data_IF_874170719444
#
_entry.id   IF_874170719444
#
_cell.length_a   1.000
_cell.length_b   1.000
_cell.length_c   1.000
_cell.angle_alpha   90.00
_cell.angle_beta   90.00
_cell.angle_gamma   90.00
#
_symmetry.space_group_name_H-M   'P 1'
#
loop_
_entity.id
_entity.type
_entity.pdbx_description
1 polymer ?
#
# COMPACT_ATOMS: atom_id res chain seq x y z
N UNK A 1 16.05 36.71 14.83
CA UNK A 1 16.27 35.36 15.16
C UNK A 1 18.14 34.81 15.39
N UNK A 2 18.15 34.30 16.41
CA UNK A 2 19.38 34.32 16.67
C UNK A 2 20.35 33.28 16.40
N UNK A 3 21.88 32.86 16.21
CA UNK A 3 22.27 31.39 15.33
C UNK A 3 22.10 30.66 16.42
N UNK A 4 21.68 30.74 17.35
CA UNK A 4 21.26 29.95 18.71
C UNK A 4 20.08 29.18 18.24
N UNK A 5 19.00 29.87 17.42
CA UNK A 5 17.76 29.35 17.53
C UNK A 5 17.77 28.92 16.07
N UNK A 6 18.88 28.86 15.24
CA UNK A 6 18.72 28.83 13.47
C UNK A 6 19.06 27.07 13.98
N UNK A 7 20.15 26.88 14.80
CA UNK A 7 20.95 25.80 15.48
C UNK A 7 20.00 24.59 15.64
N UNK A 8 18.89 25.13 16.32
CA UNK A 8 17.90 24.55 17.56
C UNK A 8 16.73 24.05 16.28
N UNK A 9 16.34 25.10 15.53
CA UNK A 9 15.39 25.01 14.49
C UNK A 9 15.70 23.27 13.38
N UNK A 10 17.23 23.50 13.15
CA UNK A 10 17.68 22.72 12.17
C UNK A 10 18.11 21.16 12.82
N UNK A 11 18.62 20.83 14.16
CA UNK A 11 18.42 20.04 14.98
C UNK A 11 16.92 19.36 15.44
N UNK A 12 15.69 19.85 15.33
CA UNK A 12 14.55 19.58 15.66
C UNK A 12 14.08 18.78 14.02
N UNK A 13 14.47 19.42 13.19
CA UNK A 13 14.42 19.19 11.76
C UNK A 13 14.92 17.88 11.56
N UNK A 14 16.27 17.70 11.40
CA UNK A 14 17.05 16.48 11.77
C UNK A 14 16.21 15.61 12.45
N UNK A 15 16.06 15.64 13.53
CA UNK A 15 15.60 14.43 13.98
C UNK A 15 14.47 14.03 13.85
N UNK A 16 13.35 14.73 13.51
CA UNK A 16 12.07 14.31 12.65
C UNK A 16 12.28 13.65 11.21
N UNK A 17 13.42 14.07 10.55
CA UNK A 17 13.41 13.69 8.87
C UNK A 17 14.31 12.23 9.45
N UNK A 18 15.39 12.08 10.48
CA UNK A 18 15.43 11.36 10.75
C UNK A 18 14.57 10.01 11.40
N UNK A 19 13.33 10.22 11.79
CA UNK A 19 12.43 9.67 12.35
C UNK A 19 11.32 9.09 11.12
N UNK A 20 11.26 9.79 10.18
CA UNK A 20 9.94 9.83 9.38
C UNK A 20 10.95 8.91 8.68
N UNK A 21 12.43 8.64 8.20
CA UNK A 21 13.15 7.91 7.43
C UNK A 21 13.66 5.98 7.77
N UNK A 22 13.26 6.41 9.43
CA UNK A 22 13.15 5.30 10.25
C UNK A 22 11.62 4.33 9.96
N UNK A 23 10.70 5.42 10.04
CA UNK A 23 9.06 4.54 10.15
C UNK A 23 9.36 3.64 8.21
N UNK A 24 9.36 4.72 7.50
CA UNK A 24 9.27 4.24 6.09
C UNK A 24 10.20 2.85 5.90
N UNK A 25 11.52 3.21 6.32
CA UNK A 25 12.39 1.43 6.26
C UNK A 25 11.43 0.50 6.76
N UNK A 26 11.24 1.36 8.07
CA UNK A 26 10.23 0.02 8.69
C UNK A 26 8.97 -0.46 7.74
N UNK A 27 7.98 0.23 7.04
CA UNK A 27 6.87 0.13 6.31
C UNK A 27 7.73 -0.63 5.33
N UNK A 28 8.49 -0.58 4.31
CA UNK A 28 8.87 -1.08 3.65
C UNK A 28 9.75 -1.96 3.79
N UNK A 29 10.07 -2.40 4.78
CA UNK A 29 10.38 -3.89 5.50
C UNK A 29 9.05 -4.94 5.82
N UNK A 30 8.36 -4.30 6.26
CA UNK A 30 6.83 -4.97 6.43
C UNK A 30 6.59 -5.40 5.16
N UNK A 31 5.90 -3.99 4.40
CA UNK A 31 5.38 -4.51 2.93
C UNK A 31 6.27 -5.48 1.91
N UNK A 32 7.64 -5.29 2.33
CA UNK A 32 8.05 -6.48 1.46
C UNK A 32 8.00 -7.65 1.89
N UNK A 33 8.08 -8.23 3.28
CA UNK A 33 7.78 -9.67 4.29
C UNK A 33 6.49 -10.01 3.27
N UNK A 34 5.63 -9.26 3.28
CA UNK A 34 3.82 -9.73 3.01
C UNK A 34 4.33 -10.16 1.06
N UNK A 35 4.90 -9.50 0.34
CA UNK A 35 5.33 -9.62 -0.58
C UNK A 35 5.98 -11.14 -1.03
N UNK A 36 7.16 -11.22 0.02
CA UNK A 36 7.99 -12.36 -0.50
C UNK A 36 6.92 -13.82 -0.07
N UNK A 37 5.73 -13.84 0.60
CA UNK A 37 5.05 -14.84 1.10
C UNK A 37 3.77 -14.16 -0.19
N UNK A 38 3.33 -13.60 -0.64
CA UNK A 38 2.37 -13.93 -1.27
C UNK A 38 3.19 -14.26 -2.87
N UNK A 39 4.25 -13.77 -3.23
CA UNK A 39 4.97 -14.71 -4.35
C UNK A 39 5.08 -16.24 -4.31
N UNK A 40 5.47 -16.97 -3.04
CA UNK A 40 5.72 -17.82 -2.62
C UNK A 40 3.99 -18.91 -2.64
N UNK A 41 2.63 -18.12 -2.82
CA UNK A 41 1.57 -18.62 -2.93
C UNK A 41 0.69 -18.25 -4.08
N UNK A 42 1.83 -17.70 -4.82
CA UNK A 42 0.86 -17.76 -6.17
C UNK A 42 1.70 -18.37 -7.66
N UNK A 43 1.12 -18.32 -9.06
CA UNK A 43 2.19 -18.25 -9.69
C UNK A 43 3.32 -16.66 -10.09
N UNK A 44 4.04 -16.91 -10.51
CA UNK A 44 4.78 -15.94 -11.20
C UNK A 44 3.71 -14.86 -12.35
N UNK A 45 2.90 -15.24 -13.10
CA UNK A 45 2.33 -15.03 -13.81
C UNK A 45 0.91 -13.98 -13.05
N UNK A 46 0.42 -14.36 -11.94
CA UNK A 46 -0.12 -14.05 -11.08
C UNK A 46 0.60 -12.69 -9.73
N UNK A 47 2.23 -12.89 -9.64
CA UNK A 47 2.70 -12.24 -8.85
C UNK A 47 2.82 -10.99 -10.18
N UNK A 48 3.40 -11.54 -11.21
CA UNK A 48 3.33 -10.07 -12.41
C UNK A 48 2.12 -9.05 -12.27
N UNK A 49 0.77 -9.72 -12.60
CA UNK A 49 -0.16 -9.15 -12.73
C UNK A 49 -0.09 -8.10 -10.85
N UNK A 50 -0.43 -8.52 -9.89
CA UNK A 50 0.39 -7.71 -8.83
C UNK A 50 0.50 -6.93 -8.56
N UNK A 51 1.87 -7.05 -8.82
CA UNK A 51 3.15 -5.68 -9.30
C UNK A 51 2.64 -4.72 -9.93
N UNK A 52 2.37 -5.33 -11.05
CA UNK A 52 1.69 -4.23 -12.06
C UNK A 52 0.54 -3.76 -11.77
N UNK A 53 -0.79 -3.71 -10.94
CA UNK A 53 -1.43 -3.38 -10.11
C UNK A 53 -1.31 -2.32 -8.72
N UNK A 54 0.03 -2.80 -8.47
CA UNK A 54 0.72 -1.98 -7.46
C UNK A 54 1.20 -0.96 -8.06
N UNK A 55 1.99 -0.71 -9.28
CA UNK A 55 2.53 0.29 -9.70
C UNK A 55 1.35 1.24 -10.61
N UNK A 56 0.48 0.81 -11.07
CA UNK A 56 -0.90 1.83 -11.19
C UNK A 56 -1.31 2.10 -10.20
N UNK A 57 -1.59 1.24 -9.23
CA UNK A 57 -2.19 2.41 -8.27
C UNK A 57 -0.94 3.05 -7.55
N UNK A 58 -0.87 4.26 -7.07
CA UNK A 58 -0.38 5.36 -6.59
C UNK A 58 0.27 5.16 -5.47
N UNK A 59 0.36 5.93 -4.06
CA UNK A 59 0.99 5.59 -2.90
C UNK A 59 0.25 4.45 -2.32
N UNK A 60 0.75 3.28 -2.23
CA UNK A 60 0.61 1.51 -1.34
C UNK A 60 1.28 1.64 -0.43
N UNK A 61 0.34 1.14 0.23
CA UNK A 61 1.09 0.86 2.24
C UNK A 61 -0.20 -0.06 3.17
N UNK A 62 0.27 -0.38 3.63
CA UNK A 62 -0.33 -1.45 4.98
C UNK A 62 -0.62 -2.68 4.04
N UNK A 63 0.34 -3.45 3.36
CA UNK A 63 0.48 -4.75 3.18
C UNK A 63 -0.29 -6.29 4.19
N UNK A 64 -0.94 -6.95 3.85
CA UNK A 64 -1.58 -7.91 4.39
C UNK A 64 -2.09 -9.05 3.94
N UNK A 65 -2.18 -10.45 4.33
CA UNK A 65 -2.98 -11.43 4.19
C UNK A 65 -3.92 -11.85 5.06
N UNK A 66 -5.20 -11.43 4.59
CA UNK A 66 -6.33 -11.43 4.88
C UNK A 66 -6.94 -12.83 4.69
N UNK A 67 -7.78 -13.31 5.36
CA UNK A 67 -8.74 -14.42 5.38
C UNK A 67 -10.10 -14.28 4.22
N UNK A 68 -10.76 -12.79 4.75
CA UNK A 68 -11.61 -12.41 3.89
C UNK A 68 -11.59 -11.31 3.21
N UNK A 69 -12.32 -10.67 1.98
CA UNK A 69 -12.28 -9.80 0.95
C UNK A 69 -12.93 -8.22 1.85
N UNK A 70 -12.43 -7.34 1.49
CA UNK A 70 -12.75 -5.86 2.13
C UNK A 70 -13.42 -5.14 0.06
N UNK A 71 -14.37 -4.99 0.51
CA UNK A 71 -15.36 -4.08 -0.55
C UNK A 71 -16.15 -4.92 -1.57
N UNK A 72 -16.56 -4.33 -2.65
CA UNK A 72 -17.84 -4.80 -3.72
C UNK A 72 -16.49 -5.33 -4.62
N UNK A 73 -17.18 -6.74 -5.10
CA UNK A 73 -16.32 -7.40 -6.71
C UNK A 73 -16.46 -6.58 -7.31
N UNK A 74 -15.18 -6.35 -8.22
CA UNK A 74 -14.97 -5.94 -9.20
C UNK A 74 -14.41 -7.11 -10.54
N UNK A 75 -15.16 -6.52 -11.57
CA UNK A 75 -14.79 -7.32 -12.71
C UNK A 75 -13.77 -7.25 -13.52
N UNK A 76 -12.75 -7.13 -12.98
CA UNK A 76 -10.47 -6.78 -13.23
C UNK A 76 -10.00 -8.06 -14.24
N UNK A 77 -10.36 -8.88 -14.89
CA UNK A 77 -9.90 -10.20 -15.79
C UNK A 77 -8.67 -10.35 -15.15
N UNK A 78 -8.24 -10.43 -13.35
CA UNK A 78 -7.26 -10.81 -12.61
C UNK A 78 -7.32 -12.28 -12.66
N UNK A 79 -5.95 -13.23 -13.08
CA UNK A 79 -6.00 -14.42 -13.25
C UNK A 79 -6.45 -15.53 -12.00
N UNK A 80 -5.94 -14.96 -10.71
CA UNK A 80 -6.56 -15.49 -9.15
C UNK A 80 -7.94 -15.05 -9.66
N UNK A 81 -8.55 -14.88 -10.31
CA UNK A 81 -9.98 -14.39 -9.97
C UNK A 81 -11.22 -13.03 -9.40
N UNK A 82 -11.67 -13.30 -8.74
CA UNK A 82 -12.65 -11.74 -8.61
C UNK A 82 -11.24 -11.02 -7.31
N UNK A 83 -11.82 -9.95 -7.83
CA UNK A 83 -10.70 -8.44 -7.11
C UNK A 83 -11.52 -7.79 -6.65
N UNK A 84 -11.50 -7.54 -5.40
CA UNK A 84 -12.50 -6.59 -4.24
C UNK A 84 -12.23 -5.24 -4.32
N UNK A 85 -12.82 -4.39 -4.06
CA UNK A 85 -12.39 -2.57 -4.06
C UNK A 85 -13.01 -2.02 -3.10
N UNK A 86 -12.99 -1.52 -1.93
CA UNK A 86 -13.16 -0.73 -1.14
C UNK A 86 -13.00 0.92 -1.16
N UNK A 87 -13.49 1.85 -2.04
CA UNK A 87 -12.85 2.84 -2.70
C UNK A 87 -14.19 3.71 -1.70
N UNK A 88 -12.83 4.78 -1.47
CA UNK A 88 -12.98 5.89 -0.81
C UNK A 88 -12.72 7.34 -1.70
N UNK A 89 -13.71 8.49 -2.14
CA UNK A 89 -13.74 10.06 -2.37
C UNK A 89 -12.40 10.36 -1.22
N UNK A 90 -11.31 10.87 -1.49
CA UNK A 90 -10.47 11.32 -0.90
C UNK A 90 -10.66 12.58 -0.21
N UNK A 91 -11.76 13.71 -0.45
CA UNK A 91 -12.09 14.50 -0.33
C UNK A 91 -11.55 15.82 -1.01
N UNK A 92 -10.81 15.63 -2.36
CA UNK A 92 -10.59 16.60 -3.39
C UNK A 92 -11.70 17.29 -3.92
N UNK A 93 -11.29 19.08 -3.95
CA UNK A 93 -11.91 19.97 -4.13
C UNK A 93 -13.25 19.31 -5.37
N UNK A 94 -12.48 18.37 -6.19
CA UNK A 94 -12.48 17.93 -7.81
C UNK A 94 -12.99 16.59 -7.68
N UNK A 95 -13.04 16.23 -6.79
CA UNK A 95 -13.36 14.27 -6.54
C UNK A 95 -12.49 13.28 -7.26
N UNK A 96 -11.39 13.68 -7.93
CA UNK A 96 -11.11 13.11 -8.75
C UNK A 96 -9.32 12.01 -7.76
N UNK A 97 -9.09 12.56 -6.39
CA UNK A 97 -8.25 11.56 -5.86
C UNK A 97 -9.04 11.01 -5.26
N UNK A 98 -8.60 9.72 -5.68
CA UNK A 98 -9.40 8.04 -4.84
C UNK A 98 -8.58 7.48 -3.43
N UNK A 99 -8.98 7.07 -2.55
CA UNK A 99 -8.30 6.40 -1.95
C UNK A 99 -9.23 5.19 -1.14
N UNK A 100 -8.40 4.23 -1.24
CA UNK A 100 -9.53 2.51 -0.94
C UNK A 100 -8.36 1.31 -0.29
N UNK A 101 -8.67 0.23 -0.09
CA UNK A 101 -8.58 -0.87 0.19
C UNK A 101 -8.82 -1.62 -1.29
N UNK A 102 -7.66 -2.08 -1.61
CA UNK A 102 -7.87 -3.34 -3.01
C UNK A 102 -7.85 -4.81 -2.37
N UNK A 103 -8.60 -5.61 -2.20
CA UNK A 103 -8.19 -7.25 -2.10
C UNK A 103 -8.09 -8.19 -3.22
N UNK A 104 -6.88 -8.76 -3.35
CA UNK A 104 -6.72 -9.65 -4.59
C UNK A 104 -6.81 -11.36 -4.00
N UNK A 105 -7.57 -11.90 -4.73
CA UNK A 105 -7.89 -13.34 -3.88
C UNK A 105 -6.09 -13.98 -4.12
N UNK A 106 -6.02 -15.08 -3.38
CA UNK A 106 -4.62 -15.90 -3.19
C UNK A 106 -5.35 -17.31 -3.37
N UNK A 107 -4.11 -18.49 -3.16
CA UNK A 107 -4.31 -19.81 -2.91
C UNK A 107 -5.13 -19.97 -1.61
N UNK A 108 -5.97 -21.32 -1.43
CA UNK A 108 -6.33 -21.52 -0.47
C UNK A 108 -7.84 -20.42 0.81
N UNK A 109 -8.06 -19.71 -0.40
CA UNK A 109 -9.30 -18.31 0.58
C UNK A 109 -8.88 -17.82 1.17
N UNK A 110 -7.51 -17.26 0.73
CA UNK A 110 -7.04 -16.08 0.95
C UNK A 110 -6.93 -14.68 0.44
N UNK A 111 -6.50 -13.51 0.79
CA UNK A 111 -6.73 -12.31 0.03
C UNK A 111 -5.27 -11.40 0.43
N UNK A 112 -4.53 -10.83 -0.59
CA UNK A 112 -3.45 -10.12 -0.58
C UNK A 112 -4.39 -8.71 -0.60
N UNK A 113 -4.30 -7.82 0.51
CA UNK A 113 -4.53 -6.63 0.75
C UNK A 113 -3.80 -5.40 0.68
N UNK A 114 -4.22 -4.66 -0.01
CA UNK A 114 -3.64 -3.49 0.18
C UNK A 114 -4.40 -1.78 0.14
N UNK A 115 -3.90 -0.86 1.14
CA UNK A 115 -4.60 0.46 1.06
C UNK A 115 -3.47 1.10 -0.41
N UNK A 116 -4.47 2.49 -1.01
CA UNK A 116 -3.66 2.81 -1.67
C UNK A 116 -4.24 4.47 -1.83
N UNK A 117 -3.62 5.31 -2.53
CA UNK A 117 -4.28 6.05 -2.28
C UNK A 117 -3.70 7.53 -3.86
N UNK A 118 -4.30 7.75 -4.76
CA UNK A 118 -4.33 8.00 -6.02
C UNK A 118 -4.73 10.14 -5.84
#
# INVERSE_FOLDING_TARGET
>A
MTDQDEERYAAIMADHDAAIARELDQVHAENSAVLDQVQAMVSPEAFQQIKDTLADSGFTHSYQIADSPVGMPQDDDFVLGTVYVNQTTNGGFSGDDYAGTMSMPLQAGRYFQFCYAC
#
